data_IF_256509579984
#
_entry.id   IF_256509579984
#
_cell.length_a   1.000
_cell.length_b   1.000
_cell.length_c   1.000
_cell.angle_alpha   90.00
_cell.angle_beta   90.00
_cell.angle_gamma   90.00
#
_symmetry.space_group_name_H-M   'P 1'
#
loop_
_entity.id
_entity.type
_entity.pdbx_description
1 polymer ?
#
# COMPACT_ATOMS: atom_id res chain seq x y z
N UNK A 1 36.39 -14.63 -9.23
CA UNK A 1 36.55 -13.05 -9.89
C UNK A 1 35.25 -12.53 -9.35
N UNK A 2 35.26 -11.15 -8.78
CA UNK A 2 34.48 -10.10 -8.50
C UNK A 2 33.77 -9.46 -9.69
N UNK A 3 32.37 -9.54 -9.73
CA UNK A 3 31.57 -8.97 -10.99
C UNK A 3 31.91 -7.41 -10.40
N UNK A 4 32.18 -6.58 -11.03
CA UNK A 4 31.96 -5.36 -11.33
C UNK A 4 30.80 -5.13 -11.12
N UNK A 5 29.63 -5.24 -11.82
CA UNK A 5 28.45 -5.07 -11.97
C UNK A 5 27.50 -5.65 -10.57
N UNK A 6 28.11 -6.14 -10.10
CA UNK A 6 27.20 -6.71 -8.70
C UNK A 6 26.90 -5.68 -7.62
N UNK A 7 25.52 -5.82 -7.01
CA UNK A 7 24.87 -4.37 -5.80
C UNK A 7 24.84 -5.26 -4.86
N UNK A 8 25.12 -5.28 -3.42
CA UNK A 8 24.56 -5.88 -2.51
C UNK A 8 23.00 -5.54 -2.24
N UNK A 9 22.53 -4.17 -2.39
CA UNK A 9 21.09 -4.16 -2.31
C UNK A 9 20.03 -4.38 -3.40
N UNK A 10 20.86 -4.98 -4.54
CA UNK A 10 19.90 -6.03 -5.43
C UNK A 10 19.53 -7.54 -5.08
N UNK A 11 18.15 -8.03 -5.50
CA UNK A 11 17.92 -9.21 -4.85
C UNK A 11 18.75 -10.03 -6.34
N UNK A 12 19.34 -11.33 -5.52
CA UNK A 12 19.23 -12.16 -6.76
C UNK A 12 18.44 -12.91 -7.56
N UNK A 13 18.82 -13.28 -8.58
CA UNK A 13 17.77 -13.52 -9.68
C UNK A 13 17.09 -14.46 -9.49
N UNK A 14 18.05 -15.41 -8.37
CA UNK A 14 17.17 -17.05 -7.62
C UNK A 14 16.07 -16.60 -6.93
N UNK A 15 16.61 -15.64 -5.95
CA UNK A 15 15.58 -14.97 -4.98
C UNK A 15 14.71 -14.65 -5.73
N UNK A 16 14.41 -14.00 -6.48
CA UNK A 16 13.00 -13.26 -7.37
C UNK A 16 12.04 -14.29 -8.12
N UNK A 17 13.29 -15.42 -8.78
CA UNK A 17 12.65 -16.43 -9.20
C UNK A 17 11.55 -17.66 -8.66
N UNK A 18 12.18 -17.81 -7.18
CA UNK A 18 11.32 -18.76 -6.27
C UNK A 18 10.35 -17.77 -5.64
N UNK A 19 10.11 -16.26 -5.20
CA UNK A 19 9.05 -15.48 -5.16
C UNK A 19 8.10 -15.32 -6.11
N UNK A 20 8.60 -15.63 -7.26
CA UNK A 20 7.35 -15.49 -8.88
C UNK A 20 6.70 -16.81 -8.60
N UNK A 21 7.63 -17.81 -8.38
CA UNK A 21 7.05 -18.68 -7.82
C UNK A 21 5.86 -19.17 -7.05
N UNK A 22 6.10 -18.70 -5.76
CA UNK A 22 5.32 -18.90 -4.92
C UNK A 22 3.94 -17.88 -4.67
N UNK A 23 4.58 -16.61 -5.26
CA UNK A 23 3.15 -15.87 -5.45
C UNK A 23 2.30 -16.33 -6.69
N UNK A 24 2.85 -17.29 -7.27
CA UNK A 24 1.87 -17.47 -8.60
C UNK A 24 0.31 -17.89 -8.42
N UNK A 25 0.26 -18.53 -7.53
CA UNK A 25 -1.04 -18.89 -7.05
C UNK A 25 -1.98 -17.80 -6.23
N UNK A 26 -1.00 -16.98 -5.63
CA UNK A 26 -1.48 -15.83 -5.11
C UNK A 26 -2.01 -14.77 -6.35
N UNK A 27 -1.45 -14.49 -7.21
CA UNK A 27 -1.79 -13.90 -8.24
C UNK A 27 -3.37 -14.56 -8.99
N UNK A 28 -3.08 -16.04 -9.15
CA UNK A 28 -4.22 -16.77 -9.84
C UNK A 28 -5.56 -16.74 -9.32
N UNK A 29 -5.46 -16.73 -7.79
CA UNK A 29 -6.36 -16.26 -6.57
C UNK A 29 -6.97 -15.41 -6.98
N UNK A 30 -6.12 -14.46 -7.09
CA UNK A 30 -6.98 -12.82 -7.10
C UNK A 30 -7.38 -12.43 -8.21
N UNK A 31 -7.11 -13.10 -9.35
CA UNK A 31 -7.49 -12.73 -10.91
C UNK A 31 -9.41 -13.67 -10.61
N UNK A 32 -8.92 -14.91 -10.43
CA UNK A 32 -10.24 -15.64 -9.78
C UNK A 32 -11.43 -14.94 -9.37
N UNK A 33 -11.03 -14.39 -8.17
CA UNK A 33 -12.08 -13.38 -7.52
C UNK A 33 -12.20 -12.42 -8.33
N UNK A 34 -11.89 -12.04 -8.90
CA UNK A 34 -12.35 -10.40 -9.96
C UNK A 34 -11.48 -9.28 -9.94
N UNK A 35 -10.34 -9.88 -9.52
CA UNK A 35 -9.00 -8.91 -9.16
C UNK A 35 -8.11 -8.55 -10.36
N UNK A 36 -7.84 -7.30 -11.28
CA UNK A 36 -6.55 -7.54 -11.80
C UNK A 36 -5.46 -7.47 -11.34
N UNK A 37 -4.87 -8.72 -11.18
CA UNK A 37 -3.25 -8.75 -10.51
C UNK A 37 -2.55 -8.73 -11.42
N UNK A 38 -1.58 -8.51 -11.21
CA UNK A 38 -0.01 -8.47 -11.89
C UNK A 38 1.14 -8.30 -11.07
N UNK A 39 2.36 -8.90 -11.28
CA UNK A 39 3.24 -9.36 -10.95
C UNK A 39 4.48 -7.48 -11.10
N UNK A 40 4.76 -7.17 -10.42
CA UNK A 40 6.12 -6.28 -10.55
C UNK A 40 7.36 -6.14 -9.19
N UNK A 41 7.95 -5.60 -9.39
CA UNK A 41 9.26 -5.14 -8.27
C UNK A 41 8.87 -4.10 -7.46
N UNK A 42 8.38 -4.01 -6.42
CA UNK A 42 8.99 -2.84 -5.68
C UNK A 42 9.90 -1.91 -5.37
N UNK A 43 9.43 -0.50 -4.38
CA UNK A 43 10.92 0.22 -4.51
C UNK A 43 11.77 -0.54 -3.58
N UNK A 44 11.76 -1.97 -2.69
CA UNK A 44 12.60 -1.99 -2.33
C UNK A 44 13.21 -3.63 -3.12
N UNK A 45 13.32 -3.12 -4.60
CA UNK A 45 13.69 -4.31 -5.17
C UNK A 45 12.97 -5.94 -4.94
N UNK A 46 11.54 -5.64 -4.46
CA UNK A 46 11.49 -7.12 -3.75
C UNK A 46 9.78 -7.53 -4.80
N UNK A 47 9.81 -8.68 -5.44
CA UNK A 47 8.75 -9.11 -6.00
C UNK A 47 7.28 -9.28 -5.48
N UNK A 48 6.26 -8.70 -5.70
CA UNK A 48 4.92 -8.44 -5.56
C UNK A 48 3.89 -8.71 -6.28
N UNK A 49 2.96 -9.24 -6.24
CA UNK A 49 1.62 -8.99 -6.43
C UNK A 49 1.12 -7.83 -6.31
N UNK A 50 0.48 -7.32 -7.03
CA UNK A 50 0.12 -5.55 -7.17
C UNK A 50 -1.58 -5.81 -7.92
N UNK A 51 -2.46 -5.17 -6.91
CA UNK A 51 -3.72 -5.15 -7.02
C UNK A 51 -4.25 -3.63 -6.84
N UNK A 52 -4.52 -3.15 -8.40
CA UNK A 52 -4.97 -1.79 -8.07
C UNK A 52 -6.85 -1.55 -8.37
N UNK A 53 -7.48 -1.06 -7.66
CA UNK A 53 -8.82 -1.13 -7.03
C UNK A 53 -9.30 0.55 -6.83
N UNK A 54 -10.52 1.23 -7.15
CA UNK A 54 -10.56 2.02 -7.17
C UNK A 54 -10.62 2.72 -6.11
N UNK A 55 -10.80 1.85 -5.11
CA UNK A 55 -10.63 2.39 -3.33
C UNK A 55 -9.41 2.37 -2.89
N UNK A 56 -8.48 1.62 -3.40
CA UNK A 56 -6.93 1.77 -3.49
C UNK A 56 -6.30 0.85 -3.92
N UNK A 57 -5.23 0.44 -3.57
CA UNK A 57 -4.17 -0.85 -3.88
C UNK A 57 -3.81 -1.94 -3.12
N UNK A 58 -3.68 -3.02 -3.11
CA UNK A 58 -2.90 -3.92 -2.51
C UNK A 58 -1.73 -4.92 -3.28
N UNK A 59 -0.57 -4.88 -2.32
CA UNK A 59 0.90 -5.23 -2.33
C UNK A 59 0.87 -6.66 -1.53
N UNK A 60 0.88 -7.88 -2.46
CA UNK A 60 1.03 -9.19 -1.68
C UNK A 60 3.05 -9.64 -1.76
N UNK A 61 3.48 -9.72 -1.18
CA UNK A 61 4.85 -10.36 -0.45
C UNK A 61 4.98 -10.74 -0.06
N UNK A 62 6.65 -11.80 -0.14
CA UNK A 62 6.55 -12.97 0.35
C UNK A 62 7.78 -12.08 1.79
N UNK A 63 7.06 -12.48 3.06
CA UNK A 63 7.35 -11.56 4.27
C UNK A 63 8.53 -13.07 5.29
N UNK A 64 8.59 -12.67 5.86
CA UNK A 64 9.43 -13.49 7.26
C UNK A 64 8.69 -14.70 7.38
N UNK A 65 7.30 -14.72 7.88
CA UNK A 65 6.72 -15.90 8.15
C UNK A 65 5.31 -16.03 7.92
N UNK A 66 5.42 -15.53 6.21
CA UNK A 66 4.38 -15.92 5.91
C UNK A 66 3.79 -14.92 4.57
N UNK A 67 2.68 -14.52 3.86
CA UNK A 67 2.70 -13.38 3.13
C UNK A 67 2.40 -12.30 3.71
N UNK A 68 3.11 -11.42 3.30
CA UNK A 68 2.86 -10.09 3.73
C UNK A 68 2.21 -8.64 3.23
N UNK A 69 1.03 -8.45 3.34
CA UNK A 69 0.14 -7.89 2.81
C UNK A 69 -0.04 -6.51 3.38
N UNK A 70 0.62 -5.22 2.24
CA UNK A 70 -0.08 -4.07 1.99
C UNK A 70 -1.03 -3.38 1.29
N UNK A 71 -2.10 -2.78 2.51
CA UNK A 71 -3.00 -1.95 1.47
C UNK A 71 -3.10 -0.81 1.79
N UNK A 72 -3.12 0.15 0.51
CA UNK A 72 -3.25 1.19 0.69
C UNK A 72 -4.43 1.80 0.39
N UNK A 73 -5.12 3.28 0.61
CA UNK A 73 -5.90 3.80 0.21
C UNK A 73 -5.55 5.58 -0.07
N UNK A 74 -5.80 6.42 -0.78
CA UNK A 74 -5.83 7.58 -0.95
C UNK A 74 -6.64 8.76 -1.64
N UNK A 75 -6.25 9.70 -0.90
CA UNK A 75 -7.60 10.60 -1.23
C UNK A 75 -7.00 11.86 -1.99
N UNK A 76 -6.47 11.83 -3.38
CA UNK A 76 -6.09 12.45 -4.41
C UNK A 76 -6.74 13.80 -4.12
N UNK A 77 -5.64 15.07 -4.55
CA UNK A 77 -5.96 16.02 -4.46
C UNK A 77 -7.03 17.08 -3.48
N UNK A 78 -6.71 16.87 -2.20
CA UNK A 78 -7.28 17.24 -0.63
C UNK A 78 -7.73 18.97 -1.23
N UNK A 79 -6.60 19.45 -1.66
CA UNK A 79 -6.59 20.96 -1.52
C UNK A 79 -6.67 21.32 -3.40
N UNK A 80 -7.49 20.60 -4.14
CA UNK A 80 -7.22 20.93 -5.49
C UNK A 80 -7.84 21.98 -6.00
N UNK A 81 -9.18 22.54 -5.51
CA UNK A 81 -10.38 23.35 -5.58
C UNK A 81 -9.46 24.95 -4.70
N UNK A 82 -8.01 24.74 -4.49
CA UNK A 82 -7.73 25.59 -3.87
C UNK A 82 -7.13 26.53 -4.99
N UNK A 83 -7.23 28.37 -5.12
CA UNK A 83 -6.89 28.65 -6.46
C UNK A 83 -5.82 29.31 -6.43
N UNK A 84 -5.11 29.80 -4.99
CA UNK A 84 -3.76 30.37 -4.52
C UNK A 84 -3.06 29.31 -4.51
N UNK A 85 -1.58 29.13 -5.22
CA UNK A 85 -0.87 27.80 -4.76
C UNK A 85 0.12 28.12 -3.43
N UNK A 86 -0.06 29.55 -3.54
CA UNK A 86 0.62 29.88 -1.95
C UNK A 86 -0.61 29.43 -0.70
N UNK A 87 -1.55 29.58 -0.54
CA UNK A 87 -2.82 29.26 0.46
C UNK A 87 -2.43 27.59 0.38
N UNK A 88 -2.94 26.97 -1.05
CA UNK A 88 -2.57 25.20 -1.31
C UNK A 88 -1.36 25.00 -0.33
N UNK A 89 0.03 25.25 -0.20
CA UNK A 89 1.27 25.20 0.00
C UNK A 89 1.02 25.37 1.56
N UNK A 90 0.02 26.10 2.22
CA UNK A 90 0.14 26.32 3.66
C UNK A 90 -0.96 25.51 4.62
N UNK A 91 -2.28 24.83 3.82
CA UNK A 91 -2.85 23.98 4.05
C UNK A 91 -2.44 22.62 4.02
N UNK A 92 -1.43 22.20 2.97
CA UNK A 92 -0.58 20.85 3.15
C UNK A 92 0.30 21.01 4.44
N UNK A 93 0.72 22.13 4.29
CA UNK A 93 1.98 22.09 5.60
C UNK A 93 1.45 21.82 6.98
N UNK A 94 0.41 22.16 7.18
CA UNK A 94 -0.52 22.16 8.18
C UNK A 94 -1.17 20.73 8.43
N UNK A 95 -1.70 20.17 7.43
CA UNK A 95 -2.38 18.73 7.22
C UNK A 95 -1.26 17.86 7.69
N UNK A 96 -0.06 18.22 7.34
CA UNK A 96 1.06 17.26 7.58
C UNK A 96 1.13 17.10 8.90
N UNK A 97 1.21 18.69 8.99
CA UNK A 97 1.35 18.41 11.06
C UNK A 97 0.44 18.16 11.54
N UNK A 98 -0.92 18.07 11.52
CA UNK A 98 -2.00 17.45 12.24
C UNK A 98 -2.04 15.99 12.10
N UNK A 99 -1.83 15.41 10.91
CA UNK A 99 -2.53 14.26 10.34
C UNK A 99 -1.80 13.06 11.59
N UNK A 100 -0.95 12.86 12.30
CA UNK A 100 -0.57 12.47 13.04
C UNK A 100 -1.32 12.17 14.34
N UNK A 101 -1.36 13.94 14.64
CA UNK A 101 -2.82 13.69 15.93
C UNK A 101 -4.08 13.54 15.57
N UNK A 102 -4.82 13.97 14.71
CA UNK A 102 -6.34 13.51 14.19
C UNK A 102 -5.97 11.98 13.65
N UNK A 103 -5.17 11.64 13.27
CA UNK A 103 -5.09 9.92 13.23
C UNK A 103 -5.51 8.90 14.20
N UNK A 104 -4.61 9.39 15.31
CA UNK A 104 -4.21 8.84 16.22
C UNK A 104 -5.36 8.28 17.04
N UNK A 105 -6.75 9.13 17.08
CA UNK A 105 -7.91 7.87 17.51
C UNK A 105 -8.82 7.15 16.83
N UNK A 106 -8.31 6.91 15.61
CA UNK A 106 -8.88 6.28 14.34
C UNK A 106 -7.84 4.85 14.11
N UNK A 107 -6.92 4.86 13.93
CA UNK A 107 -6.07 3.73 14.03
C UNK A 107 -5.43 2.91 14.68
N UNK A 108 -4.98 1.97 14.33
CA UNK A 108 -5.06 0.59 14.90
C UNK A 108 -3.16 0.37 14.74
N UNK A 109 -2.63 -0.26 15.37
CA UNK A 109 -1.27 -0.48 15.95
C UNK A 109 -0.84 -0.46 14.41
N UNK A 110 -1.26 -1.44 13.75
CA UNK A 110 -0.47 -1.79 12.25
C UNK A 110 -0.86 -0.76 10.91
N UNK A 111 -1.70 0.21 11.18
CA UNK A 111 -2.26 1.08 10.37
C UNK A 111 -1.03 2.79 10.51
N UNK A 112 -0.99 3.06 9.65
CA UNK A 112 -0.25 4.39 9.45
C UNK A 112 -0.72 5.24 8.43
N UNK A 113 -1.04 6.76 9.06
CA UNK A 113 -1.52 7.61 8.03
C UNK A 113 -0.72 8.18 7.82
N UNK A 114 -0.32 9.31 6.47
CA UNK A 114 0.75 9.84 5.76
C UNK A 114 0.03 10.85 5.30
N UNK A 115 0.84 11.98 4.55
CA UNK A 115 0.33 12.47 3.50
C UNK A 115 1.38 12.41 2.26
N UNK A 116 0.51 12.20 1.17
CA UNK A 116 1.11 11.63 0.03
C UNK A 116 1.43 12.90 -0.79
N UNK A 117 2.50 12.72 -1.31
CA UNK A 117 3.67 14.12 -1.67
C UNK A 117 2.35 13.50 -3.30
N UNK A 118 2.87 12.53 -3.76
CA UNK A 118 2.26 12.82 -5.53
C UNK A 118 0.96 12.53 -5.60
N UNK A 119 -0.01 11.71 -4.85
CA UNK A 119 -1.08 12.20 -5.20
C UNK A 119 -1.86 13.65 -4.34
N UNK A 120 -1.02 14.28 -3.34
CA UNK A 120 -1.50 15.71 -2.47
C UNK A 120 -2.78 15.08 -1.87
N UNK A 121 -2.56 14.09 -1.33
CA UNK A 121 -3.61 13.94 -0.17
C UNK A 121 -3.60 12.77 1.07
N UNK A 122 -4.72 12.54 1.60
CA UNK A 122 -4.36 11.92 2.69
C UNK A 122 -4.17 10.33 2.12
N UNK A 123 -3.33 9.65 2.88
CA UNK A 123 -2.95 7.90 2.51
C UNK A 123 -2.80 7.43 3.64
N UNK A 124 -4.10 6.13 3.74
CA UNK A 124 -3.70 5.03 4.86
C UNK A 124 -2.83 3.78 4.64
N UNK A 125 -2.06 3.69 5.33
CA UNK A 125 -1.50 2.22 5.05
C UNK A 125 -1.63 1.06 5.95
N UNK A 126 -2.20 0.00 5.54
CA UNK A 126 -2.14 -0.91 6.48
C UNK A 126 -1.56 -2.24 6.52
N UNK A 127 -0.54 -2.71 7.10
CA UNK A 127 0.45 -3.91 6.49
C UNK A 127 -0.03 -4.97 7.74
N UNK A 128 -0.16 -6.11 7.08
CA UNK A 128 -1.01 -7.41 7.60
C UNK A 128 -0.04 -8.27 7.63
N UNK A 129 0.61 -9.26 7.85
CA UNK A 129 0.84 -10.94 7.93
C UNK A 129 0.23 -11.76 8.02
N UNK A 130 -0.32 -12.47 6.87
CA UNK A 130 -0.82 -13.90 6.73
C UNK A 130 0.03 -14.92 6.75
N UNK A 131 -0.17 -16.05 7.46
CA UNK A 131 0.25 -17.57 6.96
C UNK A 131 -0.05 -18.01 6.03
N UNK A 132 1.37 -18.34 5.30
CA UNK A 132 1.24 -19.44 3.56
C UNK A 132 -0.29 -20.53 3.69
N UNK A 133 -0.09 -20.90 4.48
CA UNK A 133 -1.47 -21.64 4.82
C UNK A 133 -2.74 -20.70 4.08
N UNK A 134 -2.66 -20.20 4.69
CA UNK A 134 -3.99 -18.77 4.11
C UNK A 134 -4.11 -18.10 2.72
N UNK A 135 -2.95 -18.46 2.11
CA UNK A 135 -3.00 -17.71 0.77
C UNK A 135 -4.30 -17.76 -0.03
N UNK A 136 -5.33 -18.67 0.05
CA UNK A 136 -6.36 -18.70 -0.53
C UNK A 136 -7.34 -17.50 0.01
N UNK A 137 -7.64 -17.47 0.91
CA UNK A 137 -8.19 -16.23 1.68
C UNK A 137 -7.54 -14.81 1.89
N UNK A 138 -6.53 -14.59 0.88
CA UNK A 138 -6.11 -12.98 0.20
C UNK A 138 -6.97 -12.46 -0.53
N UNK A 139 -7.72 -12.76 -1.28
CA UNK A 139 -8.55 -12.02 -2.48
C UNK A 139 -9.88 -11.61 -1.33
N UNK A 140 -10.76 -12.28 -0.50
CA UNK A 140 -11.76 -12.01 0.06
C UNK A 140 -10.86 -11.20 1.49
N UNK A 141 -9.98 -11.25 1.99
CA UNK A 141 -9.29 -10.18 2.71
C UNK A 141 -9.16 -8.89 2.19
N UNK A 142 -8.42 -8.95 1.18
CA UNK A 142 -8.32 -7.77 0.79
C UNK A 142 -9.67 -7.28 0.25
N UNK A 143 -10.87 -7.57 -0.37
CA UNK A 143 -11.80 -7.22 -0.86
C UNK A 143 -13.05 -6.34 0.56
N UNK A 144 -12.70 -6.53 1.76
CA UNK A 144 -13.08 -6.58 2.85
C UNK A 144 -12.42 -5.63 3.65
N UNK A 145 -11.13 -5.13 3.53
CA UNK A 145 -10.35 -4.40 4.29
C UNK A 145 -10.31 -3.04 3.60
N UNK A 146 -9.87 -2.87 2.02
CA UNK A 146 -9.76 -1.75 1.12
C UNK A 146 -11.08 -0.98 1.20
N UNK A 147 -12.45 -0.83 1.50
CA UNK A 147 -12.97 -0.12 1.89
C UNK A 147 -13.23 0.28 3.40
N UNK A 148 -12.16 -0.34 3.86
CA UNK A 148 -12.58 0.02 5.49
C UNK A 148 -11.35 1.03 5.57
N UNK A 149 -10.32 1.17 4.86
CA UNK A 149 -9.36 1.78 5.25
C UNK A 149 -9.59 3.14 4.32
N UNK A 150 -10.12 3.16 2.63
CA UNK A 150 -10.68 4.34 2.16
C UNK A 150 -11.81 4.98 3.43
N UNK A 151 -12.65 4.14 4.08
CA UNK A 151 -13.16 4.88 5.21
C UNK A 151 -12.23 5.80 6.34
N UNK A 152 -11.46 4.92 6.54
CA UNK A 152 -10.49 5.45 7.55
C UNK A 152 -9.67 7.15 7.20
N UNK A 153 -9.53 6.98 5.88
CA UNK A 153 -8.96 8.06 4.78
C UNK A 153 -10.00 9.31 5.01
N UNK A 154 -11.10 8.71 4.56
CA UNK A 154 -12.10 10.24 4.83
C UNK A 154 -12.27 10.90 6.02
N UNK A 155 -12.63 9.91 7.14
CA UNK A 155 -12.66 10.28 8.28
C UNK A 155 -11.75 11.43 8.83
N UNK A 156 -10.68 11.08 8.42
CA UNK A 156 -9.04 11.76 8.68
C UNK A 156 -9.31 12.99 8.12
N UNK A 157 -9.43 13.24 6.64
CA UNK A 157 -10.02 14.23 5.94
C UNK A 157 -11.19 15.14 6.38
N UNK A 158 -11.84 14.41 7.04
CA UNK A 158 -12.99 15.58 7.59
C UNK A 158 -12.42 16.37 8.82
N UNK A 159 -11.62 15.99 9.62
CA UNK A 159 -11.33 16.06 10.61
C UNK A 159 -9.96 17.79 10.23
N UNK A 160 -9.43 16.84 8.96
CA UNK A 160 -8.11 18.22 8.59
C UNK A 160 -9.08 19.63 8.24
N UNK A 161 -10.29 19.53 7.93
CA UNK A 161 -11.16 20.34 7.35
C UNK A 161 -10.60 21.20 5.59
#
# INVERSE_FOLDING_TARGET
MSDPGFHPESPEPDSLREDQQTLEPVRQALRAYGFWAYGTIDESNRWSIAVDDELGRADVRIGQDGYEIELRAVSPGLYAEEDSPWRRQARTRLARMQIPRVSRGYLQPHQVAIWDEEMEGVGVIETVEMPFQRGEDIPAFVRQRLPRIEELVTMIERELG
#
